data_IF_476811839617
#
_entry.id   IF_476811839617
#
_cell.length_a   1.000
_cell.length_b   1.000
_cell.length_c   1.000
_cell.angle_alpha   90.00
_cell.angle_beta   90.00
_cell.angle_gamma   90.00
#
_symmetry.space_group_name_H-M   'P 1'
#
loop_
_entity.id
_entity.type
_entity.pdbx_description
1 polymer ?
#
# COMPACT_ATOMS: atom_id res chain seq x y z
N UNK A 1 -37.28 6.87 -55.10
CA UNK A 1 -37.11 7.35 -54.31
C UNK A 1 -37.38 6.71 -53.01
N UNK A 2 -37.10 5.74 -52.38
CA UNK A 2 -36.67 5.30 -50.73
C UNK A 2 -35.60 5.56 -50.16
N UNK A 3 -35.57 6.12 -49.37
CA UNK A 3 -34.26 6.33 -48.14
C UNK A 3 -34.79 5.36 -47.00
N UNK A 4 -33.50 4.40 -46.84
CA UNK A 4 -33.85 3.94 -45.56
C UNK A 4 -32.89 4.31 -44.65
N UNK A 5 -33.58 4.34 -43.34
CA UNK A 5 -32.96 5.25 -42.29
C UNK A 5 -32.52 3.95 -41.26
N UNK A 6 -31.26 3.89 -41.19
CA UNK A 6 -30.85 2.59 -39.99
C UNK A 6 -30.31 3.49 -39.00
N UNK A 7 -31.48 3.04 -37.87
CA UNK A 7 -31.82 3.05 -36.48
C UNK A 7 -29.96 2.44 -35.85
N UNK A 8 -29.39 2.94 -35.29
CA UNK A 8 -28.41 2.43 -34.78
C UNK A 8 -28.80 1.93 -33.19
N UNK A 9 -28.69 1.08 -33.00
CA UNK A 9 -29.03 0.66 -31.66
C UNK A 9 -27.89 0.33 -31.07
N UNK A 10 -28.22 1.01 -29.32
CA UNK A 10 -26.69 1.50 -28.42
C UNK A 10 -26.88 0.48 -27.26
N UNK A 11 -25.57 -0.65 -27.21
CA UNK A 11 -25.76 -1.70 -26.14
C UNK A 11 -26.02 -0.91 -24.79
N UNK A 12 -27.09 -1.46 -23.87
CA UNK A 12 -27.47 -0.79 -22.00
C UNK A 12 -26.43 -1.49 -21.99
N UNK A 13 -25.41 -1.01 -21.29
CA UNK A 13 -24.60 -1.67 -19.76
C UNK A 13 -25.18 -1.70 -19.23
N UNK A 14 -25.58 -3.01 -18.40
CA UNK A 14 -25.80 -3.59 -17.02
C UNK A 14 -24.65 -3.16 -16.02
N UNK A 15 -24.49 -2.30 -15.44
CA UNK A 15 -23.57 -1.82 -15.01
C UNK A 15 -23.93 -2.91 -13.42
N UNK A 16 -23.50 -3.90 -13.23
CA UNK A 16 -24.05 -4.58 -11.84
C UNK A 16 -23.48 -4.09 -10.94
N UNK A 17 -24.02 -3.38 -9.91
CA UNK A 17 -23.93 -2.82 -8.90
C UNK A 17 -23.57 -3.24 -7.58
N UNK A 18 -22.46 -4.33 -7.30
CA UNK A 18 -21.93 -5.02 -6.28
C UNK A 18 -22.31 -4.24 -4.81
N UNK A 19 -23.59 -4.57 -4.38
CA UNK A 19 -23.68 -4.00 -2.86
C UNK A 19 -22.87 -4.50 -2.11
N UNK A 20 -22.20 -3.66 -1.10
CA UNK A 20 -20.94 -3.67 -0.67
C UNK A 20 -22.07 -3.55 0.62
N UNK A 21 -22.33 -4.98 1.59
CA UNK A 21 -23.06 -5.25 2.41
C UNK A 21 -22.13 -4.89 3.88
N UNK A 22 -22.10 -3.64 4.09
CA UNK A 22 -21.77 -3.15 5.76
C UNK A 22 -22.34 -3.73 6.61
N UNK A 23 -21.71 -4.63 7.12
CA UNK A 23 -22.60 -5.07 8.45
C UNK A 23 -22.27 -4.31 9.55
N UNK A 24 -23.42 -3.79 9.87
CA UNK A 24 -23.67 -2.68 11.61
C UNK A 24 -23.05 -3.52 12.12
N UNK A 25 -22.36 -3.08 13.05
CA UNK A 25 -22.26 -4.47 14.20
C UNK A 25 -23.62 -4.12 15.44
N UNK A 26 -24.65 -5.23 15.00
CA UNK A 26 -25.25 -5.36 16.47
C UNK A 26 -24.94 -5.60 17.56
N UNK A 27 -25.04 -4.49 18.39
CA UNK A 27 -24.98 -4.79 19.80
C UNK A 27 -25.15 -6.48 20.41
N UNK A 28 -24.47 -6.71 20.50
CA UNK A 28 -24.86 -8.69 21.36
C UNK A 28 -25.46 -8.36 22.76
N UNK A 29 -26.44 -8.42 23.22
CA UNK A 29 -26.21 -8.60 24.64
C UNK A 29 -26.25 -9.72 25.32
N UNK A 30 -25.46 -10.68 24.47
CA UNK A 30 -24.52 -12.28 25.04
C UNK A 30 -23.54 -11.18 25.60
N UNK A 31 -23.29 -12.22 27.19
CA UNK A 31 -22.31 -11.88 28.06
C UNK A 31 -20.87 -12.20 27.20
N UNK A 32 -19.70 -11.55 27.17
CA UNK A 32 -18.76 -11.84 26.54
C UNK A 32 -18.29 -13.35 26.68
N UNK A 33 -18.22 -14.20 27.92
CA UNK A 33 -18.30 -15.37 27.77
C UNK A 33 -18.87 -16.10 27.19
N UNK A 34 -20.04 -16.29 26.50
CA UNK A 34 -20.76 -17.01 25.85
C UNK A 34 -20.03 -17.63 24.22
N UNK A 35 -19.07 -17.19 23.92
CA UNK A 35 -18.14 -17.54 23.06
C UNK A 35 -16.99 -18.31 23.24
N UNK A 36 -16.60 -19.67 22.68
CA UNK A 36 -15.24 -19.93 22.34
C UNK A 36 -14.59 -19.42 21.71
N UNK A 37 -14.04 -18.50 23.17
CA UNK A 37 -12.79 -17.17 22.70
C UNK A 37 -11.74 -17.03 23.78
N UNK A 38 -11.29 -16.22 23.71
CA UNK A 38 -10.13 -15.66 24.69
C UNK A 38 -11.68 -14.69 25.36
N UNK A 39 -11.43 -14.49 26.94
CA UNK A 39 -12.48 -13.18 26.95
C UNK A 39 -11.51 -11.71 26.32
N UNK A 40 -12.65 -10.74 25.94
CA UNK A 40 -12.30 -9.68 25.92
C UNK A 40 -11.45 -8.59 26.95
N UNK A 41 -10.46 -8.15 26.43
CA UNK A 41 -9.41 -7.62 27.78
C UNK A 41 -10.46 -5.94 28.16
N UNK A 42 -10.27 -5.41 29.28
CA UNK A 42 -10.76 -4.18 29.73
C UNK A 42 -10.33 -3.27 28.27
N UNK A 43 -11.39 -1.81 27.72
CA UNK A 43 -10.68 -1.11 26.90
C UNK A 43 -9.62 -0.36 27.24
N UNK A 44 -9.57 -0.29 28.54
CA UNK A 44 -7.81 0.52 28.81
C UNK A 44 -6.83 -0.33 28.79
N UNK A 45 -6.63 -1.60 28.96
CA UNK A 45 -5.54 -2.11 28.71
C UNK A 45 -5.19 -2.85 27.27
N UNK A 46 -6.71 -2.55 26.67
CA UNK A 46 -7.38 -3.28 24.91
C UNK A 46 -6.14 -2.15 24.15
N UNK A 47 -6.55 -0.51 24.81
CA UNK A 47 -5.87 0.20 23.86
C UNK A 47 -4.17 0.41 24.59
N UNK A 48 -3.80 0.44 25.50
CA UNK A 48 -2.36 0.10 25.98
C UNK A 48 -1.68 -1.18 24.56
N UNK A 49 -2.24 -2.26 24.55
CA UNK A 49 -1.86 -3.28 23.72
C UNK A 49 -1.62 -2.89 22.21
N UNK A 50 -2.87 -1.92 22.10
CA UNK A 50 -2.58 -1.60 20.60
C UNK A 50 -2.08 -0.10 19.83
N UNK A 51 -1.34 0.17 21.22
CA UNK A 51 -0.95 1.23 20.98
C UNK A 51 0.72 0.75 21.08
N UNK A 52 1.19 0.65 21.98
CA UNK A 52 2.67 -0.45 21.37
C UNK A 52 2.78 -2.02 20.83
N UNK A 53 1.90 -1.87 20.09
CA UNK A 53 1.42 -3.47 18.95
C UNK A 53 2.17 -1.88 17.98
N UNK A 54 1.47 -0.77 17.97
CA UNK A 54 1.61 0.39 17.04
C UNK A 54 3.11 0.54 16.88
N UNK A 55 3.73 1.28 18.35
CA UNK A 55 4.81 1.96 18.33
C UNK A 55 5.93 0.69 17.71
N UNK A 56 5.57 -0.72 17.86
CA UNK A 56 6.49 -1.56 17.48
C UNK A 56 6.37 -1.86 16.13
N UNK A 57 5.14 -1.33 15.25
CA UNK A 57 5.14 -1.71 14.03
C UNK A 57 5.69 -0.90 13.20
N UNK A 58 5.50 0.15 13.60
CA UNK A 58 5.83 1.68 12.90
C UNK A 58 7.06 2.23 12.94
N UNK A 59 7.94 1.86 11.99
CA UNK A 59 8.98 2.26 12.15
C UNK A 59 9.16 3.99 11.08
N UNK A 60 7.81 4.75 11.36
CA UNK A 60 7.85 5.94 10.38
C UNK A 60 7.22 6.67 11.13
N UNK A 61 6.38 6.50 12.29
CA UNK A 61 5.57 7.87 12.87
C UNK A 61 6.81 9.09 13.58
N UNK A 62 7.86 8.62 13.65
CA UNK A 62 8.50 9.34 14.58
C UNK A 62 9.87 10.07 13.47
N UNK A 63 9.16 11.53 13.20
CA UNK A 63 10.10 11.90 11.98
C UNK A 63 11.31 12.56 12.24
N UNK A 64 12.04 11.83 12.77
CA UNK A 64 13.84 11.93 13.17
C UNK A 64 13.86 10.54 13.63
N UNK A 65 14.14 9.33 12.60
CA UNK A 65 14.66 8.57 12.38
C UNK A 65 15.88 8.72 11.45
N UNK A 66 16.98 8.89 12.57
CA UNK A 66 18.48 8.68 11.62
C UNK A 66 18.49 7.74 11.06
N UNK A 67 19.17 7.75 9.78
CA UNK A 67 19.07 6.80 8.96
C UNK A 67 20.04 5.33 8.86
N UNK A 68 20.08 4.89 9.98
CA UNK A 68 20.71 3.65 10.29
C UNK A 68 20.42 2.94 11.42
N UNK A 69 19.12 3.04 12.25
CA UNK A 69 18.48 2.74 13.45
C UNK A 69 17.25 2.00 13.39
N UNK A 70 16.92 1.91 12.46
CA UNK A 70 15.31 1.54 12.68
C UNK A 70 15.31 0.27 11.28
N UNK A 71 16.63 -0.18 11.03
CA UNK A 71 16.76 -1.76 10.16
C UNK A 71 16.96 -3.16 10.57
N UNK A 72 16.25 -3.82 10.38
CA UNK A 72 16.73 -5.18 10.87
C UNK A 72 18.10 -5.48 10.49
N UNK A 73 18.21 -6.32 11.39
CA UNK A 73 20.33 -6.68 11.01
C UNK A 73 20.19 -7.14 9.69
N UNK A 74 19.23 -7.67 8.98
CA UNK A 74 18.88 -8.64 7.83
C UNK A 74 18.64 -7.63 6.33
N UNK A 75 18.20 -6.30 6.69
CA UNK A 75 17.69 -5.56 5.91
C UNK A 75 18.66 -5.08 5.17
N UNK A 76 18.52 -4.97 3.95
CA UNK A 76 20.02 -4.20 3.20
C UNK A 76 19.81 -2.94 3.39
N UNK A 77 20.62 -2.47 2.77
CA UNK A 77 21.12 -0.60 2.58
C UNK A 77 20.39 -0.28 1.57
N UNK A 78 19.63 0.70 1.79
CA UNK A 78 18.85 1.57 0.69
C UNK A 78 20.02 2.16 -0.40
N UNK A 79 19.45 1.81 -1.83
CA UNK A 79 20.46 2.29 -2.61
C UNK A 79 20.43 4.08 -2.34
N UNK A 80 21.46 4.37 -2.96
CA UNK A 80 21.94 5.70 -2.33
C UNK A 80 21.19 6.26 -4.13
N UNK A 81 20.45 7.90 -4.08
CA UNK A 81 20.17 8.25 -5.22
C UNK A 81 21.36 8.53 -6.32
N UNK A 82 20.88 8.58 -7.48
CA UNK A 82 22.50 9.07 -8.18
C UNK A 82 22.43 10.17 -8.35
N UNK A 83 21.37 11.32 -8.34
CA UNK A 83 21.85 12.41 -8.40
C UNK A 83 21.67 13.57 -6.95
N UNK A 84 22.08 14.58 -6.65
CA UNK A 84 21.88 15.26 -5.51
C UNK A 84 20.86 16.26 -5.89
N UNK A 85 19.97 16.60 -5.19
CA UNK A 85 18.84 17.39 -5.40
C UNK A 85 17.70 16.85 -6.31
N UNK A 86 16.67 17.68 -6.41
CA UNK A 86 15.47 17.71 -7.33
C UNK A 86 15.58 17.25 -8.61
N UNK A 87 16.31 18.12 -9.21
CA UNK A 87 16.43 18.22 -10.51
C UNK A 87 17.60 17.19 -11.25
N UNK A 88 17.05 16.47 -12.11
CA UNK A 88 18.45 15.36 -12.81
C UNK A 88 18.95 16.17 -13.61
N UNK A 89 20.21 16.64 -13.14
CA UNK A 89 21.47 16.92 -14.33
C UNK A 89 21.32 16.67 -15.81
N UNK A 90 20.73 15.28 -16.41
CA UNK A 90 21.22 14.62 -17.56
C UNK A 90 19.76 14.83 -18.42
N UNK A 91 18.46 15.07 -17.59
CA UNK A 91 16.98 14.87 -18.12
C UNK A 91 16.32 16.51 -17.30
N UNK A 92 16.86 17.33 -16.83
CA UNK A 92 16.14 18.42 -16.14
C UNK A 92 15.22 18.38 -15.61
N UNK A 93 14.23 16.56 -15.19
CA UNK A 93 13.50 17.05 -14.60
C UNK A 93 13.21 16.92 -13.55
N UNK A 94 12.53 17.60 -12.73
CA UNK A 94 12.12 18.26 -11.44
C UNK A 94 11.11 17.36 -10.33
N UNK A 95 11.33 16.63 -9.57
CA UNK A 95 10.84 16.18 -8.51
C UNK A 95 11.74 14.22 -9.10
N UNK A 96 12.41 14.58 -9.87
CA UNK A 96 13.08 13.36 -10.29
C UNK A 96 12.00 12.22 -10.79
N UNK A 97 12.36 11.91 -11.96
CA UNK A 97 12.30 10.51 -12.73
C UNK A 97 12.14 9.33 -11.74
N UNK A 98 11.31 8.54 -11.43
CA UNK A 98 12.07 6.97 -10.64
C UNK A 98 13.12 6.29 -11.31
N UNK A 99 13.89 6.13 -10.50
CA UNK A 99 15.24 5.33 -10.60
C UNK A 99 14.54 4.09 -11.66
N UNK A 100 15.38 3.85 -13.12
CA UNK A 100 14.52 2.79 -13.61
C UNK A 100 15.41 1.72 -12.52
N UNK A 101 14.31 0.67 -12.67
CA UNK A 101 14.52 -0.69 -11.83
C UNK A 101 15.81 -1.70 -12.66
N UNK A 102 16.59 -1.53 -13.50
CA UNK A 102 17.73 -1.98 -14.04
C UNK A 102 18.42 -0.41 -14.57
N UNK A 103 19.48 -0.49 -13.56
CA UNK A 103 21.01 0.47 -13.89
C UNK A 103 21.26 0.03 -15.42
N UNK A 104 21.05 1.43 -16.21
CA UNK A 104 21.74 1.14 -17.48
C UNK A 104 23.51 0.29 -17.67
N UNK A 105 23.60 -0.77 -17.92
CA UNK A 105 24.72 -1.42 -18.23
C UNK A 105 24.48 -2.92 -17.87
N UNK A 106 23.42 -2.95 -16.99
CA UNK A 106 23.16 -4.45 -15.89
C UNK A 106 21.77 -5.26 -17.19
N UNK A 107 22.29 -6.55 -17.38
CA UNK A 107 21.55 -6.83 -18.40
C UNK A 107 20.74 -8.03 -17.68
N UNK A 108 21.09 -7.86 -16.12
CA UNK A 108 19.86 -8.74 -14.91
C UNK A 108 19.18 -8.22 -15.01
N UNK A 109 17.54 -8.15 -15.05
CA UNK A 109 16.06 -7.97 -14.70
C UNK A 109 16.49 -7.87 -13.07
N UNK A 110 17.53 -7.48 -12.55
CA UNK A 110 17.68 -7.82 -10.96
C UNK A 110 17.90 -5.89 -10.59
N UNK A 111 16.55 -5.76 -9.84
CA UNK A 111 16.93 -4.31 -8.86
C UNK A 111 16.61 -4.75 -7.47
N UNK A 112 18.09 -4.28 -6.87
CA UNK A 112 18.31 -4.85 -5.40
C UNK A 112 18.82 -5.79 -4.78
N UNK A 113 19.17 -6.58 -6.22
CA UNK A 113 19.31 -8.23 -5.85
C UNK A 113 18.32 -8.92 -5.84
N UNK A 114 16.84 -8.47 -6.55
CA UNK A 114 16.09 -8.90 -6.67
C UNK A 114 15.61 -9.08 -8.33
N UNK A 115 14.98 -10.15 -8.64
CA UNK A 115 14.45 -10.30 -10.27
C UNK A 115 13.60 -10.54 -9.91
N UNK A 116 13.09 -9.07 -10.95
CA UNK A 116 11.94 -8.61 -11.60
C UNK A 116 11.34 -9.32 -12.86
N UNK A 117 10.52 -10.07 -12.40
CA UNK A 117 9.40 -10.91 -13.92
C UNK A 117 7.90 -10.29 -13.68
N UNK A 118 7.77 -9.95 -15.38
CA UNK A 118 6.61 -9.00 -15.26
C UNK A 118 5.70 -9.65 -16.35
#
# INVERSE_FOLDING_TARGET
MQVFTQLRNVPKCSMSLRSLHTYTPLFSSQSPYSRPGPPPLPKEEQREFEELVRNAQAPAASATVNQGEELHPDARRPIAPGFIGEVNPKTGERGGPKQEPVPEGRNDWSYGGRVTDF
#
